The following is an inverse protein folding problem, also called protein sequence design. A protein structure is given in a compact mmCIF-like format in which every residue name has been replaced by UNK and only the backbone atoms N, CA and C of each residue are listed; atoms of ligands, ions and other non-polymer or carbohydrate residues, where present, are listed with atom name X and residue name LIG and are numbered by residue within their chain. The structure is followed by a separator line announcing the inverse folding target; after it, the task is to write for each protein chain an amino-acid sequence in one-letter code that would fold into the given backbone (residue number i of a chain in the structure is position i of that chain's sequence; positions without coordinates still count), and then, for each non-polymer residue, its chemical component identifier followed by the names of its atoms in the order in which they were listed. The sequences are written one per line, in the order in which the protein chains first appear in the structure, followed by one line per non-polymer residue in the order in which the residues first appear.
data_IF_673717983001
#
_entry.id   IF_673717983001
#
_cell.length_a   1.000
_cell.length_b   1.000
_cell.length_c   1.000
_cell.angle_alpha   90.00
_cell.angle_beta   90.00
_cell.angle_gamma   90.00
#
_symmetry.space_group_name_H-M   'P 1'
#
loop_
_entity.id
_entity.type
_entity.pdbx_description
1 polymer ?
#
# COMPACT_ATOMS: atom_id res chain seq x y z
N UNK A 1 7.94 15.06 -35.02
CA UNK A 1 6.46 14.88 -33.86
C UNK A 1 7.53 13.62 -32.96
N UNK A 2 8.11 14.68 -31.99
CA UNK A 2 8.65 13.16 -30.98
C UNK A 2 7.12 12.96 -30.10
N UNK A 3 7.42 11.91 -29.69
CA UNK A 3 7.99 11.58 -28.23
C UNK A 3 7.88 9.72 -28.65
N UNK A 4 9.06 9.09 -27.77
CA UNK A 4 8.89 7.92 -27.57
C UNK A 4 8.70 7.31 -26.27
N UNK A 5 7.02 6.83 -26.51
CA UNK A 5 6.88 5.54 -25.34
C UNK A 5 7.64 4.95 -25.28
N UNK A 6 8.65 5.17 -23.57
CA UNK A 6 9.59 4.42 -23.05
C UNK A 6 8.30 3.33 -22.63
N UNK A 7 8.87 1.78 -22.73
CA UNK A 7 7.88 0.74 -22.09
C UNK A 7 9.32 0.53 -20.70
N UNK A 8 9.14 0.82 -19.89
CA UNK A 8 9.56 0.50 -18.65
C UNK A 8 9.51 -0.93 -18.77
N UNK A 9 10.46 -2.09 -18.90
CA UNK A 9 10.90 -3.48 -18.44
C UNK A 9 10.52 -3.44 -16.83
N UNK A 10 9.45 -3.46 -16.08
CA UNK A 10 9.14 -3.89 -14.66
C UNK A 10 9.99 -5.53 -14.70
N UNK A 11 11.66 -5.43 -14.47
CA UNK A 11 12.04 -6.35 -14.06
C UNK A 11 11.65 -7.09 -12.94
N UNK A 12 10.72 -8.53 -12.90
CA UNK A 12 10.76 -9.36 -12.01
C UNK A 12 11.45 -10.36 -11.84
N UNK A 13 12.55 -9.42 -10.72
CA UNK A 13 13.54 -10.38 -10.08
C UNK A 13 12.89 -10.93 -9.15
N UNK A 14 12.66 -11.98 -9.20
CA UNK A 14 12.76 -12.80 -7.69
C UNK A 14 13.74 -13.56 -7.53
N UNK A 15 14.29 -13.55 -6.34
CA UNK A 15 15.11 -13.73 -5.57
C UNK A 15 14.81 -13.91 -4.38
N UNK A 16 14.56 -15.30 -4.13
CA UNK A 16 14.38 -16.13 -2.81
C UNK A 16 15.67 -16.08 -1.78
N UNK A 17 15.36 -15.38 -0.80
CA UNK A 17 16.23 -15.92 0.08
C UNK A 17 16.39 -14.82 1.57
N UNK A 18 16.24 -16.05 3.14
CA UNK A 18 16.38 -15.16 4.30
C UNK A 18 17.24 -14.57 4.66
N UNK A 19 16.81 -13.71 6.09
CA UNK A 19 17.55 -13.41 6.95
C UNK A 19 18.55 -12.18 6.58
N UNK A 20 17.71 -10.68 7.19
CA UNK A 20 18.03 -9.71 7.76
C UNK A 20 19.72 -8.93 7.43
N UNK A 21 20.09 -7.93 6.88
CA UNK A 21 20.82 -6.64 7.30
C UNK A 21 19.92 -5.37 6.74
N UNK A 22 20.38 -4.45 7.89
CA UNK A 22 20.57 -2.65 7.45
C UNK A 22 21.15 -2.73 6.27
N UNK A 23 20.44 -1.60 5.32
CA UNK A 23 21.40 -1.20 3.66
C UNK A 23 20.87 -0.22 4.59
N UNK A 24 21.78 0.74 5.29
CA UNK A 24 22.19 1.97 5.17
C UNK A 24 22.27 3.06 3.94
N UNK A 25 21.01 3.55 4.19
CA UNK A 25 21.17 4.43 2.56
C UNK A 25 21.83 5.88 3.38
N UNK A 26 22.84 6.67 2.98
CA UNK A 26 23.45 7.83 2.97
C UNK A 26 22.42 9.02 2.64
N UNK A 27 22.76 9.58 4.26
CA UNK A 27 22.44 10.72 4.06
C UNK A 27 21.50 12.07 3.46
N UNK A 28 20.40 12.30 4.04
CA UNK A 28 18.90 13.27 3.74
C UNK A 28 18.56 13.43 4.83
N UNK A 29 18.27 14.57 5.48
CA UNK A 29 17.83 14.78 6.54
C UNK A 29 16.78 14.22 7.12
N UNK A 30 16.93 13.59 8.31
CA UNK A 30 15.41 12.49 8.85
C UNK A 30 14.25 13.74 9.29
N UNK A 31 13.69 13.59 8.13
CA UNK A 31 12.26 13.88 9.24
C UNK A 31 12.08 12.07 9.25
N UNK A 32 11.18 12.10 10.46
CA UNK A 32 10.91 10.93 10.85
C UNK A 32 9.58 11.11 10.34
N UNK A 33 9.50 9.80 8.98
CA UNK A 33 8.68 10.02 7.88
C UNK A 33 7.64 9.22 8.81
N UNK A 34 6.32 10.37 9.29
CA UNK A 34 5.10 9.71 10.15
C UNK A 34 4.41 8.70 9.16
N UNK A 35 4.66 7.61 9.13
CA UNK A 35 4.31 6.65 8.36
C UNK A 35 2.71 6.04 9.66
N UNK A 36 1.72 6.52 9.02
CA UNK A 36 0.75 6.10 9.83
C UNK A 36 0.67 4.36 10.12
N UNK A 37 -0.28 4.18 11.07
CA UNK A 37 -0.44 2.66 11.45
C UNK A 37 -1.47 2.32 10.53
N UNK A 38 -1.55 1.26 10.19
CA UNK A 38 -2.19 0.31 9.67
C UNK A 38 -3.99 0.93 9.80
N UNK A 39 -4.93 0.94 10.71
CA UNK A 39 -5.70 1.70 10.92
C UNK A 39 -6.00 3.09 10.03
N UNK A 40 -4.60 3.79 10.41
CA UNK A 40 -5.41 5.90 10.39
C UNK A 40 -4.95 5.57 8.93
N UNK A 41 -3.78 4.88 7.95
CA UNK A 41 -3.97 4.70 6.81
C UNK A 41 -4.96 4.18 6.01
N UNK A 42 -6.03 3.09 6.20
CA UNK A 42 -6.70 2.59 6.25
C UNK A 42 -8.24 4.03 6.02
N UNK A 43 -8.15 4.38 7.03
CA UNK A 43 -9.08 5.92 7.14
C UNK A 43 -9.05 6.88 6.40
N UNK A 44 -7.34 7.05 6.24
CA UNK A 44 -6.86 8.55 5.15
C UNK A 44 -7.22 7.68 3.88
N UNK A 45 -7.13 6.49 3.75
CA UNK A 45 -7.64 6.13 1.78
C UNK A 45 -8.71 6.12 1.81
N UNK A 46 -9.72 5.59 2.50
CA UNK A 46 -11.53 5.83 2.31
C UNK A 46 -11.82 7.38 2.92
N UNK A 47 -11.74 8.11 3.12
CA UNK A 47 -11.76 9.76 3.05
C UNK A 47 -11.09 10.01 1.84
N UNK A 48 -9.98 10.40 1.75
CA UNK A 48 -9.58 10.38 0.32
C UNK A 48 -10.43 9.88 -1.10
N UNK A 49 -11.06 8.54 -1.13
CA UNK A 49 -11.77 7.99 -1.76
C UNK A 49 -12.85 8.52 -1.97
N UNK A 50 -13.87 8.54 -0.70
CA UNK A 50 -14.91 9.41 -0.50
C UNK A 50 -14.99 10.81 -1.37
N UNK A 51 -14.06 11.99 -1.11
CA UNK A 51 -13.63 12.90 -1.64
C UNK A 51 -13.45 12.94 -2.83
N UNK A 52 -12.73 12.00 -3.77
CA UNK A 52 -12.83 11.64 -5.23
C UNK A 52 -13.72 10.97 -6.23
N UNK A 53 -14.69 10.80 -5.57
CA UNK A 53 -16.69 10.21 -6.10
C UNK A 53 -16.71 11.34 -5.38
N UNK A 54 -16.85 12.52 -5.24
CA UNK A 54 -17.48 13.65 -4.94
C UNK A 54 -17.37 14.36 -6.02
N UNK A 55 -16.05 14.72 -6.88
CA UNK A 55 -15.61 15.37 -8.25
C UNK A 55 -16.01 14.79 -9.68
N UNK A 56 -16.72 15.95 -9.79
CA UNK A 56 -17.40 16.15 -11.54
C UNK A 56 -16.60 15.36 -12.56
N UNK A 57 -15.32 15.47 -12.19
CA UNK A 57 -14.27 14.86 -13.31
C UNK A 57 -14.40 13.13 -12.67
N UNK A 58 -14.80 12.92 -12.40
CA UNK A 58 -14.59 11.34 -11.85
C UNK A 58 -15.14 10.54 -12.90
N UNK A 59 -13.79 9.07 -12.78
CA UNK A 59 -14.15 8.60 -14.42
C UNK A 59 -14.61 7.18 -13.41
N UNK A 60 -15.83 6.43 -14.13
CA UNK A 60 -16.60 5.22 -13.30
C UNK A 60 -15.13 4.13 -13.06
N UNK A 61 -14.45 4.10 -14.19
CA UNK A 61 -13.00 3.36 -14.22
C UNK A 61 -12.45 3.36 -13.34
N UNK A 62 -12.26 4.19 -12.79
CA UNK A 62 -10.94 4.99 -11.91
C UNK A 62 -11.54 4.72 -10.44
N UNK A 63 -12.94 4.92 -10.37
CA UNK A 63 -13.60 4.58 -9.59
C UNK A 63 -13.63 3.19 -8.93
N UNK A 64 -13.73 2.27 -10.06
CA UNK A 64 -14.18 0.92 -9.28
C UNK A 64 -12.64 -0.08 -9.36
N UNK A 65 -11.15 0.83 -9.84
CA UNK A 65 -10.54 0.36 -9.84
C UNK A 65 -9.44 0.58 -8.41
N UNK A 66 -10.08 1.89 -7.65
CA UNK A 66 -9.86 2.47 -6.45
C UNK A 66 -10.79 1.26 -5.46
N UNK A 67 -11.88 1.29 -5.88
CA UNK A 67 -12.84 -0.08 -5.19
C UNK A 67 -12.11 -1.16 -4.80
N UNK A 68 -11.63 -1.69 -5.68
CA UNK A 68 -10.51 -2.81 -5.60
C UNK A 68 -8.93 -2.93 -4.85
N UNK A 69 -8.41 -1.69 -4.94
CA UNK A 69 -8.05 -1.32 -4.30
C UNK A 69 -8.00 -1.09 -2.62
N UNK A 70 -9.37 -0.45 -2.21
CA UNK A 70 -9.67 -0.42 -0.84
C UNK A 70 -9.92 -1.45 -0.21
N UNK A 71 -10.91 -2.48 -0.98
CA UNK A 71 -11.26 -3.98 -0.70
C UNK A 71 -10.10 -4.90 -0.63
N UNK A 72 -8.83 -4.86 -1.14
CA UNK A 72 -7.39 -5.79 -1.08
C UNK A 72 -6.95 -5.29 0.56
N UNK A 73 -7.06 -3.87 0.75
CA UNK A 73 -6.53 -3.32 2.00
C UNK A 73 -7.33 -3.48 3.13
N UNK A 74 -8.54 -4.01 3.02
CA UNK A 74 -9.66 -3.97 3.92
C UNK A 74 -9.41 -5.50 4.64
N UNK A 75 -8.90 -6.71 3.00
CA UNK A 75 -9.04 -8.28 3.92
C UNK A 75 -7.33 -8.24 4.08
N UNK A 76 -6.48 -7.66 3.86
CA UNK A 76 -5.00 -7.62 4.30
C UNK A 76 -5.58 -7.46 6.16
N UNK A 77 -6.04 -5.89 6.63
CA UNK A 77 -6.28 -5.91 7.72
C UNK A 77 -6.95 -6.75 8.59
N UNK A 78 -8.16 -7.70 8.25
CA UNK A 78 -8.99 -9.15 8.03
C UNK A 78 -7.69 -9.58 8.57
N UNK A 79 -7.22 -9.80 7.71
CA UNK A 79 -5.81 -11.61 7.72
C UNK A 79 -5.16 -11.15 8.75
N UNK A 80 -4.41 -9.81 8.77
CA UNK A 80 -3.62 -9.33 10.04
C UNK A 80 -3.93 -9.72 11.34
N UNK A 81 -5.24 -9.53 11.58
CA UNK A 81 -6.21 -9.60 12.91
C UNK A 81 -6.41 -11.15 13.20
N UNK A 82 -6.49 -11.67 12.13
CA UNK A 82 -6.85 -13.32 12.46
C UNK A 82 -5.43 -13.86 12.79
N UNK A 83 -4.31 -13.95 11.87
CA UNK A 83 -2.89 -14.06 12.23
C UNK A 83 -2.17 -13.18 13.73
N UNK A 84 -2.45 -12.30 13.53
CA UNK A 84 -2.14 -12.03 15.06
C UNK A 84 -3.19 -12.46 16.69
N UNK A 85 -4.54 -13.09 16.15
CA UNK A 85 -5.28 -13.93 17.23
C UNK A 85 -4.78 -14.96 17.80
N UNK A 86 -4.18 -15.66 16.11
CA UNK A 86 -4.35 -16.91 16.18
C UNK A 86 -2.73 -16.90 17.10
N UNK A 87 -1.80 -16.36 16.67
CA UNK A 87 -0.32 -16.75 17.13
C UNK A 87 -0.41 -15.78 18.81
N UNK A 88 -1.18 -15.24 18.90
CA UNK A 88 -1.36 -14.79 20.82
C UNK A 88 -1.77 -16.20 21.57
N UNK A 89 -3.43 -16.68 20.88
CA UNK A 89 -3.70 -17.81 21.47
C UNK A 89 -2.32 -18.98 21.59
N UNK A 90 -1.73 -19.02 20.14
CA UNK A 90 -0.53 -20.12 20.89
C UNK A 90 0.99 -20.14 21.74
N UNK A 91 1.34 -18.58 22.08
CA UNK A 91 1.86 -18.22 23.42
C UNK A 91 1.34 -17.78 24.61
N UNK A 92 -0.21 -19.15 24.84
CA UNK A 92 -0.32 -18.67 26.15
C UNK A 92 0.00 -20.43 26.63
#
# INVERSE_FOLDING_TARGET
MDDCSEIVDLNVVNDKADAASTSSISGSKNKVENIPIAFEAFTCLDTAFRWFKAQDESYQYQITVLKKVRDLAARQRVGLLQETKVRDFFKR
#
